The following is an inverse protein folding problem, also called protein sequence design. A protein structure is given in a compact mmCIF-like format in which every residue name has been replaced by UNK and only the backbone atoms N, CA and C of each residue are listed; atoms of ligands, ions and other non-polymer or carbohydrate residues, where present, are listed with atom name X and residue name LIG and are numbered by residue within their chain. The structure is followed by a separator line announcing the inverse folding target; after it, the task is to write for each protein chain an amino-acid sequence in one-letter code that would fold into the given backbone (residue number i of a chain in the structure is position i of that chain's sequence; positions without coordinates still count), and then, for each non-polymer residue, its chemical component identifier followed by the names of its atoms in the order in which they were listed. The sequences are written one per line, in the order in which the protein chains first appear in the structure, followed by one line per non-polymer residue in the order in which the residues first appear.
data_IF_039295159718
#
_entry.id   IF_039295159718
#
_cell.length_a   1.000
_cell.length_b   1.000
_cell.length_c   1.000
_cell.angle_alpha   90.00
_cell.angle_beta   90.00
_cell.angle_gamma   90.00
#
_symmetry.space_group_name_H-M   'P 1'
#
loop_
_entity.id
_entity.type
_entity.pdbx_description
1 polymer ?
#
# COMPACT_ATOMS: atom_id res chain seq x y z
N UNK A 1 14.60 -48.78 38.37
CA UNK A 1 14.92 -47.25 37.50
C UNK A 1 15.34 -45.99 38.22
N UNK A 2 14.76 -45.43 39.07
CA UNK A 2 15.49 -44.13 39.31
C UNK A 2 16.63 -44.23 39.51
N UNK A 3 16.91 -45.07 40.79
CA UNK A 3 18.01 -45.65 41.49
C UNK A 3 19.17 -46.06 41.33
N UNK A 4 18.63 -47.22 39.88
CA UNK A 4 19.73 -47.34 38.68
C UNK A 4 20.02 -46.25 38.05
N UNK A 5 19.36 -45.32 37.35
CA UNK A 5 19.90 -44.34 36.29
C UNK A 5 21.06 -43.52 37.56
N UNK A 6 20.29 -43.37 38.55
CA UNK A 6 21.43 -42.59 39.59
C UNK A 6 22.76 -43.16 39.82
N UNK A 7 23.06 -44.65 40.40
CA UNK A 7 23.57 -45.31 39.82
C UNK A 7 24.86 -45.41 38.85
N UNK A 8 24.35 -45.48 37.64
CA UNK A 8 24.84 -45.18 36.89
C UNK A 8 25.63 -43.95 36.16
N UNK A 9 24.58 -43.04 36.36
CA UNK A 9 24.83 -41.39 36.30
C UNK A 9 26.50 -41.00 37.41
N UNK A 10 26.44 -41.18 38.40
CA UNK A 10 27.50 -41.40 39.37
C UNK A 10 28.44 -41.89 39.31
N UNK A 11 28.56 -43.44 38.32
CA UNK A 11 29.64 -44.09 38.11
C UNK A 11 30.06 -43.67 36.91
N UNK A 12 29.57 -42.75 35.90
CA UNK A 12 30.09 -41.97 34.67
C UNK A 12 30.33 -40.48 34.50
N UNK A 13 29.77 -39.89 35.82
CA UNK A 13 29.61 -38.40 35.69
C UNK A 13 29.71 -38.06 37.07
N UNK A 14 30.92 -36.89 37.12
CA UNK A 14 30.83 -36.09 38.14
C UNK A 14 29.79 -35.66 38.92
N UNK A 15 29.12 -35.95 40.35
CA UNK A 15 28.00 -35.04 40.97
C UNK A 15 28.00 -33.54 40.25
N UNK A 16 28.96 -32.45 40.27
CA UNK A 16 29.05 -31.30 39.46
C UNK A 16 28.27 -31.27 37.83
N UNK A 17 28.63 -32.57 36.98
CA UNK A 17 28.18 -32.88 35.81
C UNK A 17 26.62 -33.06 35.79
N UNK A 18 26.11 -34.12 36.85
CA UNK A 18 24.80 -34.52 36.76
C UNK A 18 24.61 -33.12 36.83
N UNK A 19 24.37 -32.66 38.36
CA UNK A 19 23.37 -31.58 38.89
C UNK A 19 23.25 -30.40 37.07
N UNK A 20 24.43 -30.41 36.54
CA UNK A 20 24.63 -29.26 35.51
C UNK A 20 23.43 -29.85 34.51
N UNK A 21 23.46 -30.98 33.78
CA UNK A 21 22.60 -31.79 33.27
C UNK A 21 21.07 -31.68 33.10
N UNK A 22 21.10 -31.52 35.33
CA UNK A 22 19.26 -31.86 35.44
C UNK A 22 19.33 -30.25 35.88
N UNK A 23 19.91 -29.03 35.49
CA UNK A 23 19.68 -28.11 35.62
C UNK A 23 19.35 -27.65 34.37
N UNK A 24 20.06 -28.01 33.29
CA UNK A 24 19.62 -27.63 32.11
C UNK A 24 18.49 -28.12 31.61
N UNK A 25 18.00 -29.68 31.67
CA UNK A 25 17.36 -30.35 30.76
C UNK A 25 15.47 -29.57 31.94
N UNK A 26 15.95 -29.28 33.19
CA UNK A 26 14.70 -28.44 33.77
C UNK A 26 14.15 -27.25 33.58
N UNK A 27 15.40 -25.87 33.03
CA UNK A 27 15.32 -25.09 32.30
C UNK A 27 14.35 -25.05 30.98
N UNK A 28 15.10 -26.04 30.17
CA UNK A 28 14.13 -26.14 28.92
C UNK A 28 12.52 -26.84 28.85
N UNK A 29 12.06 -27.38 30.02
CA UNK A 29 11.34 -27.79 30.18
C UNK A 29 10.24 -26.55 30.72
N UNK A 30 10.71 -25.69 31.51
CA UNK A 30 10.01 -24.54 32.30
C UNK A 30 9.99 -23.73 30.54
N UNK A 31 10.94 -23.55 29.93
CA UNK A 31 10.95 -22.63 29.07
C UNK A 31 9.72 -23.27 28.10
N UNK A 32 9.47 -24.15 27.58
CA UNK A 32 8.62 -25.05 26.46
C UNK A 32 7.02 -25.02 27.26
N UNK A 33 7.10 -25.32 28.49
CA UNK A 33 5.51 -25.10 29.14
C UNK A 33 5.49 -23.62 29.00
N UNK A 34 6.17 -22.44 29.43
CA UNK A 34 6.18 -21.30 28.92
C UNK A 34 5.71 -20.96 27.52
N UNK A 35 6.12 -20.94 26.94
CA UNK A 35 6.00 -20.87 25.54
C UNK A 35 4.89 -21.74 25.00
N UNK A 36 4.21 -22.81 25.41
CA UNK A 36 3.04 -23.62 25.04
C UNK A 36 2.27 -22.87 25.62
N UNK A 37 1.62 -22.56 27.16
CA UNK A 37 1.12 -21.94 27.46
C UNK A 37 0.62 -20.71 27.00
N UNK A 38 1.62 -19.75 26.35
CA UNK A 38 1.14 -18.54 25.88
C UNK A 38 1.08 -18.40 23.96
N UNK A 39 1.43 -19.54 23.67
CA UNK A 39 0.90 -20.35 22.44
C UNK A 39 -0.58 -20.42 22.03
N UNK A 40 -0.54 -21.42 22.93
CA UNK A 40 -2.47 -21.99 23.01
C UNK A 40 -3.01 -21.99 24.48
N UNK A 41 -2.60 -21.66 25.19
CA UNK A 41 -3.54 -21.61 26.60
C UNK A 41 -3.97 -20.21 27.18
N UNK A 42 -4.73 -20.58 28.29
CA UNK A 42 -5.74 -19.59 29.04
C UNK A 42 -5.07 -18.76 29.10
N UNK A 43 -4.03 -18.13 29.02
CA UNK A 43 -3.42 -17.26 29.76
C UNK A 43 -3.70 -16.01 28.77
N UNK A 44 -2.93 -16.48 27.02
CA UNK A 44 -3.65 -16.00 26.00
C UNK A 44 -5.14 -15.33 25.66
N UNK A 45 -5.65 -16.35 25.94
CA UNK A 45 -7.44 -16.02 26.00
C UNK A 45 -7.95 -14.79 26.80
N UNK A 46 -7.38 -15.12 28.39
CA UNK A 46 -7.19 -14.08 29.15
C UNK A 46 -6.82 -12.46 28.93
N UNK A 47 -5.86 -12.20 28.25
CA UNK A 47 -5.38 -11.40 27.72
C UNK A 47 -6.05 -10.94 26.78
N UNK A 48 -6.03 -11.77 25.42
CA UNK A 48 -6.97 -10.85 24.53
C UNK A 48 -8.43 -10.85 24.73
N UNK A 49 -8.93 -11.26 25.90
CA UNK A 49 -10.51 -10.79 26.05
C UNK A 49 -10.57 -9.71 27.21
N UNK A 50 -9.03 -9.62 28.13
CA UNK A 50 -8.69 -8.11 28.14
C UNK A 50 -8.61 -7.15 27.69
N UNK A 51 -8.44 -7.21 26.56
CA UNK A 51 -7.93 -6.09 25.22
C UNK A 51 -8.89 -5.93 24.96
N UNK A 52 -9.58 -6.85 24.61
CA UNK A 52 -11.27 -6.90 23.68
C UNK A 52 -12.22 -6.02 24.77
N UNK A 53 -11.96 -6.18 25.82
CA UNK A 53 -13.15 -5.55 27.56
C UNK A 53 -12.74 -4.38 27.39
N UNK A 54 -11.90 -3.93 27.28
CA UNK A 54 -10.87 -2.71 27.94
C UNK A 54 -10.79 -1.76 26.72
N UNK A 55 -9.95 -1.71 25.62
CA UNK A 55 -9.05 -1.06 24.46
C UNK A 55 -10.44 -0.84 23.33
N UNK A 56 -11.04 -2.12 23.28
CA UNK A 56 -12.57 -1.83 21.64
C UNK A 56 -12.76 -0.95 22.14
N UNK A 57 -14.11 -1.14 23.26
CA UNK A 57 -15.15 -0.24 23.59
C UNK A 57 -14.09 1.42 23.59
N UNK A 58 -13.24 1.83 24.42
CA UNK A 58 -12.09 2.95 24.58
C UNK A 58 -12.15 3.48 23.33
N UNK A 59 -11.65 2.75 21.72
CA UNK A 59 -11.73 3.16 20.81
C UNK A 59 -12.70 3.40 19.73
N UNK A 60 -13.57 2.53 20.12
CA UNK A 60 -14.87 2.85 19.50
C UNK A 60 -15.40 4.26 20.16
N UNK A 61 -15.49 4.83 21.21
CA UNK A 61 -16.32 5.30 21.71
C UNK A 61 -15.17 6.96 21.43
N UNK A 62 -14.69 6.73 21.49
CA UNK A 62 -12.78 7.84 20.74
C UNK A 62 -13.44 8.36 19.93
N UNK A 63 -14.29 9.38 20.02
CA UNK A 63 -14.34 10.74 18.68
C UNK A 63 -13.05 10.88 17.92
N UNK A 64 -12.37 10.51 17.21
CA UNK A 64 -10.99 10.59 16.91
C UNK A 64 -11.32 12.18 16.14
N UNK A 65 -12.12 12.44 15.53
CA UNK A 65 -13.08 14.30 14.62
C UNK A 65 -12.58 15.45 16.00
N UNK A 66 -12.39 14.56 17.02
CA UNK A 66 -11.37 16.07 17.80
C UNK A 66 -9.56 16.64 17.48
N UNK A 67 -9.34 15.39 17.11
CA UNK A 67 -7.62 15.30 16.95
C UNK A 67 -7.93 16.43 15.41
N UNK A 68 -9.07 15.88 14.29
CA UNK A 68 -8.58 16.50 13.33
C UNK A 68 -8.53 18.04 12.82
N UNK A 69 -9.13 18.62 13.71
CA UNK A 69 -9.02 20.18 13.93
C UNK A 69 -7.40 20.77 14.55
N UNK A 70 -6.79 20.05 15.54
CA UNK A 70 -5.73 19.92 15.51
C UNK A 70 -4.52 19.81 15.00
N UNK A 71 -4.74 18.51 14.21
CA UNK A 71 -3.94 18.31 12.76
C UNK A 71 -4.22 19.39 12.00
N UNK A 72 -5.38 20.09 11.53
CA UNK A 72 -5.55 21.03 10.68
C UNK A 72 -4.86 22.18 10.91
N UNK A 73 -4.61 22.50 12.30
CA UNK A 73 -3.92 24.12 12.99
C UNK A 73 -2.53 23.39 12.88
N UNK A 74 -1.93 22.19 13.45
CA UNK A 74 -0.75 22.12 12.99
C UNK A 74 -0.26 22.21 11.81
N UNK A 75 -0.97 22.12 10.53
CA UNK A 75 -0.62 21.51 9.42
C UNK A 75 -0.70 23.35 8.49
N UNK A 76 -1.58 23.86 9.39
CA UNK A 76 -1.43 25.00 8.42
C UNK A 76 -0.69 26.07 9.03
N UNK A 77 -0.31 25.52 10.23
CA UNK A 77 1.36 26.27 10.97
C UNK A 77 2.34 26.11 10.22
N UNK A 78 2.56 24.69 10.02
CA UNK A 78 3.47 24.15 9.50
C UNK A 78 3.50 25.37 7.45
N UNK A 79 2.52 25.02 7.14
CA UNK A 79 2.15 25.46 5.79
C UNK A 79 2.66 26.96 5.86
N UNK A 80 2.44 27.52 7.01
CA UNK A 80 2.69 29.17 7.07
C UNK A 80 3.74 29.39 7.79
N UNK A 81 4.76 28.30 8.13
CA UNK A 81 5.71 29.05 8.04
C UNK A 81 6.86 29.20 7.40
N UNK A 82 7.42 30.22 7.43
CA UNK A 82 8.85 30.51 6.42
C UNK A 82 9.77 29.27 5.95
N UNK A 83 9.85 28.01 6.31
CA UNK A 83 10.55 26.95 6.32
C UNK A 83 10.10 26.06 4.81
N UNK A 84 10.68 26.31 3.86
CA UNK A 84 11.23 25.15 2.75
C UNK A 84 9.44 24.70 2.21
N UNK A 85 9.75 25.02 0.99
CA UNK A 85 8.85 24.39 -0.86
C UNK A 85 8.17 23.17 -0.16
N UNK A 86 9.86 22.65 0.15
CA UNK A 86 9.34 20.69 0.72
C UNK A 86 8.36 20.31 1.32
N UNK A 87 8.11 20.87 2.47
CA UNK A 87 6.93 20.70 3.92
C UNK A 87 5.52 21.21 3.21
N UNK A 88 5.73 22.18 2.04
CA UNK A 88 3.86 22.84 1.12
C UNK A 88 4.23 21.44 0.59
N UNK A 89 4.85 21.21 -0.24
CA UNK A 89 4.19 19.77 -1.14
C UNK A 89 3.68 18.76 -0.34
N UNK A 90 4.62 18.48 0.78
CA UNK A 90 4.02 17.27 1.30
C UNK A 90 2.32 17.53 2.31
N UNK A 91 2.39 18.53 2.73
CA UNK A 91 1.31 18.85 3.15
C UNK A 91 0.37 19.27 2.51
N UNK A 92 0.68 19.58 1.22
CA UNK A 92 -1.07 19.38 0.03
C UNK A 92 -1.38 17.67 -0.63
N UNK A 93 -0.12 16.60 -0.68
CA UNK A 93 -0.43 15.78 -0.87
C UNK A 93 -0.89 14.94 0.26
N UNK A 94 -0.70 15.19 1.74
CA UNK A 94 -1.31 14.62 2.62
C UNK A 94 -2.71 15.13 3.04
N UNK A 95 -2.92 16.49 2.71
CA UNK A 95 -4.42 17.02 2.54
C UNK A 95 -5.01 16.12 1.46
N UNK A 96 -5.04 15.84 0.32
CA UNK A 96 -5.37 15.36 -1.10
C UNK A 96 -5.49 14.25 -0.47
N UNK A 97 -4.48 13.06 0.11
CA UNK A 97 -4.88 11.98 0.78
C UNK A 97 -5.88 11.99 1.49
N UNK A 98 -6.08 12.85 2.73
CA UNK A 98 -7.22 12.55 3.67
C UNK A 98 -8.01 12.83 2.96
N UNK A 99 -8.87 13.03 1.92
CA UNK A 99 -10.04 13.21 0.86
C UNK A 99 -10.61 11.85 0.91
N UNK A 100 -11.55 11.21 1.32
CA UNK A 100 -12.58 10.54 0.93
C UNK A 100 -12.52 10.24 -0.14
N UNK A 101 -12.56 9.41 -1.01
CA UNK A 101 -13.18 9.44 -2.57
C UNK A 101 -14.89 9.47 -2.54
N UNK A 102 -15.72 10.58 -3.15
CA UNK A 102 -17.34 10.28 -3.37
C UNK A 102 -17.76 8.66 -4.03
N UNK A 103 -17.04 7.95 -4.57
CA UNK A 103 -17.07 6.79 -5.11
C UNK A 103 -16.49 5.55 -4.57
N UNK A 104 -17.57 4.35 -4.47
CA UNK A 104 -16.94 3.35 -3.83
C UNK A 104 -16.72 2.62 -4.71
N UNK A 105 -16.35 2.61 -6.20
CA UNK A 105 -15.96 1.94 -7.16
C UNK A 105 -15.63 2.76 -8.52
N UNK A 106 -14.56 2.74 -9.17
CA UNK A 106 -13.89 2.89 -10.28
C UNK A 106 -13.31 2.38 -11.64
N UNK A 107 -14.17 2.47 -12.70
CA UNK A 107 -13.80 1.73 -14.18
C UNK A 107 -12.29 2.08 -14.37
N UNK A 108 -11.65 0.77 -15.01
CA UNK A 108 -10.35 1.43 -15.70
C UNK A 108 -10.10 2.24 -16.43
N UNK A 109 -11.27 2.15 -17.08
CA UNK A 109 -11.45 3.39 -18.43
C UNK A 109 -11.21 5.33 -17.55
N UNK A 110 -11.92 5.22 -16.64
CA UNK A 110 -11.99 6.04 -15.92
C UNK A 110 -10.47 6.59 -14.68
N UNK A 111 -9.99 5.26 -14.71
CA UNK A 111 -8.53 5.43 -14.37
C UNK A 111 -7.23 6.04 -15.35
N UNK A 112 -7.87 5.36 -16.34
CA UNK A 112 -6.81 5.70 -17.45
C UNK A 112 -6.74 7.01 -17.98
N UNK A 113 -8.32 7.78 -18.35
CA UNK A 113 -8.69 8.77 -18.29
C UNK A 113 -7.97 9.58 -17.53
N UNK A 114 -7.76 9.82 -15.99
CA UNK A 114 -7.00 10.34 -15.04
C UNK A 114 -5.17 10.42 -15.36
N UNK A 115 -5.24 9.10 -16.10
CA UNK A 115 -3.87 9.11 -15.85
C UNK A 115 -3.29 9.90 -17.55
N UNK A 116 -3.91 9.99 -18.26
CA UNK A 116 -3.97 10.86 -19.31
C UNK A 116 -3.73 12.01 -19.05
N UNK A 117 -4.49 12.49 -18.28
CA UNK A 117 -4.76 14.21 -17.82
C UNK A 117 -3.43 14.31 -17.11
N UNK A 118 -2.63 13.67 -16.23
CA UNK A 118 -1.78 14.01 -15.71
C UNK A 118 -0.24 13.74 -16.61
N UNK A 119 0.02 12.83 -17.38
CA UNK A 119 0.45 12.47 -18.51
C UNK A 119 0.58 14.12 -19.88
N UNK A 120 -0.58 14.53 -20.05
CA UNK A 120 -0.99 15.78 -20.78
C UNK A 120 -0.26 16.89 -20.00
N UNK A 121 0.13 17.21 -18.74
CA UNK A 121 0.97 18.17 -18.14
C UNK A 121 2.55 17.70 -17.57
N UNK A 122 2.68 16.45 -17.69
CA UNK A 122 3.90 16.57 -17.25
C UNK A 122 4.86 15.23 -18.45
N UNK A 123 4.31 15.16 -19.73
CA UNK A 123 4.76 15.13 -20.48
C UNK A 123 5.86 15.57 -21.64
N UNK A 124 7.25 14.74 -21.82
CA UNK A 124 8.74 15.42 -22.45
C UNK A 124 7.90 15.94 -24.01
N UNK A 125 8.20 17.53 -23.57
CA UNK A 125 7.65 17.83 -25.56
C UNK A 125 8.57 18.16 -26.24
N UNK A 126 10.17 18.31 -25.72
CA UNK A 126 11.47 18.18 -26.50
C UNK A 126 11.68 17.66 -28.29
N UNK A 127 11.40 16.61 -28.16
CA UNK A 127 11.41 15.74 -29.69
C UNK A 127 9.78 15.63 -29.92
N UNK A 128 8.86 16.73 -29.58
CA UNK A 128 7.44 16.53 -30.16
C UNK A 128 7.60 17.64 -31.50
N UNK A 129 6.83 16.97 -32.58
CA UNK A 129 6.25 17.90 -33.53
C UNK A 129 5.50 18.73 -33.58
N UNK A 130 5.46 19.89 -34.04
CA UNK A 130 4.11 21.49 -33.80
C UNK A 130 3.42 20.71 -35.10
N UNK A 131 1.78 20.52 -34.71
CA UNK A 131 1.01 20.47 -35.52
C UNK A 131 0.74 22.11 -35.62
N UNK A 132 -0.36 21.91 -37.05
CA UNK A 132 -0.31 23.35 -37.18
C UNK A 132 -1.45 23.44 -37.88
N UNK A 133 -2.66 22.64 -38.22
CA UNK A 133 -3.92 22.07 -38.89
C UNK A 133 -5.05 22.86 -38.15
N UNK A 134 -4.81 23.01 -36.80
CA UNK A 134 -6.49 23.18 -35.81
C UNK A 134 -5.58 24.47 -34.65
N UNK A 135 -4.60 24.83 -35.12
CA UNK A 135 -3.96 25.53 -34.18
C UNK A 135 -1.94 25.76 -33.94
N UNK A 136 -0.95 25.82 -33.67
CA UNK A 136 0.06 25.97 -32.74
C UNK A 136 -0.25 25.03 -31.72
N UNK A 137 0.13 23.88 -31.74
CA UNK A 137 0.27 23.08 -30.78
C UNK A 137 1.45 21.47 -30.93
N UNK A 138 1.68 21.00 -30.35
CA UNK A 138 2.58 19.86 -30.02
C UNK A 138 1.52 19.18 -30.46
N UNK A 139 2.50 17.61 -31.01
CA UNK A 139 1.46 16.14 -31.80
C UNK A 139 1.13 15.39 -30.59
N UNK A 140 -0.06 14.91 -30.91
CA UNK A 140 -0.69 14.27 -29.95
C UNK A 140 0.63 12.64 -29.12
N UNK A 141 0.53 12.21 -28.89
CA UNK A 141 1.38 10.92 -28.32
C UNK A 141 0.41 10.03 -28.02
N UNK A 142 0.79 8.35 -28.54
CA UNK A 142 -0.27 8.06 -29.14
C UNK A 142 0.11 6.65 -27.59
N UNK A 143 -1.06 6.41 -26.68
CA UNK A 143 -1.02 5.93 -25.31
C UNK A 143 -1.76 4.53 -25.55
N UNK A 144 -1.46 3.78 -24.28
CA UNK A 144 -2.73 2.36 -24.60
C UNK A 144 -2.84 1.99 -22.64
N UNK A 145 -4.24 1.28 -22.82
CA UNK A 145 -4.52 0.63 -21.76
C UNK A 145 -4.72 -0.70 -21.75
N UNK A 146 -3.82 -1.95 -20.92
CA UNK A 146 -4.08 -3.01 -20.91
C UNK A 146 -4.23 -3.50 -19.41
N UNK A 147 -4.88 -4.43 -19.77
CA UNK A 147 -5.30 -5.53 -18.33
C UNK A 147 -4.76 -6.74 -18.25
N UNK A 148 -3.97 -7.00 -17.29
CA UNK A 148 -3.36 -8.72 -17.81
C UNK A 148 -3.42 -9.32 -16.67
N UNK A 149 -4.45 -10.26 -16.57
CA UNK A 149 -4.65 -11.22 -15.71
C UNK A 149 -3.30 -12.81 -15.60
N UNK A 150 -3.12 -12.68 -13.83
CA UNK A 150 -1.79 -13.17 -13.86
C UNK A 150 -2.00 -14.61 -13.67
N UNK A 151 -1.15 -15.42 -14.03
CA UNK A 151 -1.10 -17.00 -13.78
C UNK A 151 -0.97 -17.24 -12.12
N UNK A 152 -1.86 -18.09 -11.53
CA UNK A 152 -2.23 -18.68 -10.01
C UNK A 152 -2.18 -19.85 -10.01
N UNK A 153 -1.51 -20.43 -8.75
CA UNK A 153 -1.02 -21.52 -8.50
C UNK A 153 -2.32 -22.27 -7.70
N UNK A 154 -2.62 -23.31 -8.24
CA UNK A 154 -4.11 -23.81 -7.77
C UNK A 154 -4.82 -23.79 -6.05
N UNK A 155 -3.67 -23.91 -5.33
CA UNK A 155 -3.80 -23.85 -4.03
C UNK A 155 -3.96 -21.83 -3.57
N UNK A 156 -4.27 -21.19 -4.44
CA UNK A 156 -4.16 -19.81 -4.17
C UNK A 156 -5.71 -19.09 -4.43
N UNK A 157 -6.41 -18.86 -3.56
CA UNK A 157 -8.15 -18.17 -3.08
C UNK A 157 -7.82 -16.91 -3.93
N UNK A 158 -6.15 -16.44 -4.10
CA UNK A 158 -6.27 -14.57 -4.59
C UNK A 158 -6.05 -15.02 -6.86
N UNK A 159 -7.36 -14.19 -7.27
CA UNK A 159 -6.48 -13.95 -8.62
C UNK A 159 -6.10 -12.61 -8.52
N UNK A 160 -5.03 -12.74 -9.07
CA UNK A 160 -4.16 -10.97 -9.45
C UNK A 160 -4.40 -10.31 -11.01
N UNK A 161 -4.53 -9.41 -10.95
CA UNK A 161 -4.04 -8.67 -12.95
C UNK A 161 -3.09 -7.67 -12.35
N UNK A 162 -2.81 -6.91 -13.41
CA UNK A 162 -2.01 -5.53 -13.09
C UNK A 162 -2.79 -5.25 -14.24
N UNK A 163 -2.69 -3.74 -14.18
CA UNK A 163 -3.30 -2.72 -15.20
C UNK A 163 -2.24 -1.87 -15.72
N UNK A 164 -1.96 -1.68 -16.57
CA UNK A 164 -0.79 -1.40 -17.46
C UNK A 164 -0.87 0.05 -17.98
N UNK A 165 -0.52 1.11 -18.10
CA UNK A 165 -0.52 2.02 -18.80
C UNK A 165 0.68 2.62 -19.52
N UNK A 166 0.58 2.69 -20.74
CA UNK A 166 1.77 3.01 -20.99
C UNK A 166 1.63 3.91 -22.64
N UNK A 167 2.34 4.89 -22.69
CA UNK A 167 3.20 5.81 -23.87
C UNK A 167 5.17 5.37 -24.59
N UNK A 168 4.84 5.27 -25.96
CA UNK A 168 6.02 5.13 -26.47
C UNK A 168 7.11 5.83 -25.90
N UNK A 169 6.63 7.44 -25.92
CA UNK A 169 7.18 8.84 -26.00
C UNK A 169 7.66 9.38 -24.77
N UNK A 170 7.34 8.78 -23.95
CA UNK A 170 7.70 9.30 -22.34
C UNK A 170 7.41 7.97 -21.60
N UNK A 171 8.30 7.04 -21.69
CA UNK A 171 8.57 5.65 -20.36
C UNK A 171 8.13 6.22 -18.86
N UNK A 172 8.94 7.29 -18.58
CA UNK A 172 9.16 7.67 -17.33
C UNK A 172 7.60 7.61 -16.46
N UNK A 173 6.25 8.44 -17.79
CA UNK A 173 5.23 8.09 -17.27
C UNK A 173 4.16 7.07 -16.98
N UNK A 174 4.96 5.72 -17.29
CA UNK A 174 4.58 4.47 -17.74
C UNK A 174 3.85 3.92 -16.14
N UNK A 175 2.75 3.18 -16.09
CA UNK A 175 2.53 3.01 -14.75
C UNK A 175 1.64 1.22 -14.64
N UNK A 176 2.20 0.34 -13.84
CA UNK A 176 1.68 -0.62 -13.45
C UNK A 176 1.07 -1.03 -12.16
N UNK A 177 0.03 -1.13 -12.17
CA UNK A 177 -1.02 -0.76 -10.98
C UNK A 177 -1.69 -2.38 -10.64
N UNK A 178 -1.00 -2.70 -9.72
CA UNK A 178 -1.36 -4.10 -8.84
C UNK A 178 -2.84 -4.38 -8.28
N UNK A 179 -3.42 -5.02 -8.96
CA UNK A 179 -5.12 -5.25 -8.11
C UNK A 179 -5.49 -6.80 -7.80
N UNK A 180 -6.06 -7.02 -7.07
CA UNK A 180 -6.40 -8.30 -6.68
C UNK A 180 -8.05 -8.68 -6.05
N UNK A 181 -8.62 -10.01 -6.60
CA UNK A 181 -9.64 -10.28 -6.19
C UNK A 181 -9.41 -11.79 -5.21
N UNK A 182 -10.10 -11.98 -3.86
CA UNK A 182 -10.03 -13.03 -3.75
C UNK A 182 -11.56 -13.78 -4.33
N UNK A 183 -10.92 -15.26 -4.64
CA UNK A 183 -11.70 -16.32 -4.61
C UNK A 183 -12.54 -16.92 -3.68
N UNK A 184 -13.94 -17.28 -3.78
CA UNK A 184 -14.84 -17.89 -3.01
C UNK A 184 -15.05 -17.40 -2.17
N UNK A 185 -14.99 -15.83 -1.75
CA UNK A 185 -15.32 -15.08 -0.45
C UNK A 185 -16.76 -14.57 -0.48
N UNK A 186 -17.54 -15.19 1.21
CA UNK A 186 -18.64 -15.01 1.32
C UNK A 186 -18.90 -13.69 1.31
N UNK A 187 -18.11 -12.32 1.32
CA UNK A 187 -17.90 -11.21 2.02
C UNK A 187 -17.83 -10.08 0.28
N UNK A 188 -16.89 -10.72 -0.10
CA UNK A 188 -16.55 -9.51 -1.31
C UNK A 188 -15.91 -10.54 -2.48
N UNK A 189 -16.64 -10.94 -2.84
CA UNK A 189 -16.29 -12.28 -3.61
C UNK A 189 -16.63 -11.88 -5.41
N UNK A 190 -15.20 -12.01 -5.92
CA UNK A 190 -14.57 -11.69 -6.84
C UNK A 190 -14.52 -10.12 -7.53
N UNK A 191 -14.32 -9.13 -6.48
CA UNK A 191 -14.29 -7.87 -7.11
C UNK A 191 -12.68 -7.27 -6.62
N UNK A 192 -12.10 -6.76 -7.76
CA UNK A 192 -10.82 -6.23 -7.67
C UNK A 192 -10.67 -5.37 -6.84
N UNK A 193 -9.52 -5.44 -6.19
CA UNK A 193 -9.22 -4.03 -5.44
C UNK A 193 -7.76 -3.78 -5.69
N UNK A 194 -6.83 -2.50 -5.26
CA UNK A 194 -5.26 -2.23 -5.42
C UNK A 194 -4.84 -3.19 -4.33
N UNK A 195 -3.55 -3.60 -4.89
CA UNK A 195 -2.81 -4.75 -4.64
C UNK A 195 -1.63 -4.04 -4.57
N UNK A 196 -1.19 -2.72 -3.68
CA UNK A 196 -0.31 -1.99 -3.34
C UNK A 196 0.36 -2.55 -2.14
N UNK A 197 1.39 -3.22 -2.24
CA UNK A 197 2.00 -3.53 -0.73
C UNK A 197 2.49 -2.42 0.05
N UNK A 198 3.01 -1.46 -0.37
CA UNK A 198 4.29 0.02 -0.51
C UNK A 198 3.44 0.79 1.07
N UNK A 199 4.07 0.62 2.37
CA UNK A 199 4.12 1.46 3.41
C UNK A 199 4.64 2.84 2.99
N UNK A 200 3.47 3.57 2.60
CA UNK A 200 3.95 5.16 2.22
C UNK A 200 4.31 5.54 3.25
N UNK A 201 6.04 5.79 3.64
CA UNK A 201 6.20 6.82 4.72
C UNK A 201 5.81 8.19 4.49
N UNK A 202 6.38 8.89 4.93
CA UNK A 202 5.86 10.22 5.27
C UNK A 202 7.00 11.04 4.52
N UNK A 203 8.16 10.82 4.47
CA UNK A 203 9.19 11.45 3.22
C UNK A 203 8.77 10.82 2.12
N UNK A 204 8.69 10.04 1.44
CA UNK A 204 7.71 9.64 0.36
C UNK A 204 6.70 10.70 -0.04
N UNK A 205 6.12 11.42 0.85
CA UNK A 205 4.60 12.32 0.29
C UNK A 205 5.08 13.28 -0.60
N UNK A 206 6.56 13.33 -0.66
CA UNK A 206 6.82 14.69 -1.01
C UNK A 206 7.54 14.81 -2.21
N UNK A 207 7.27 13.52 -3.24
CA UNK A 207 7.67 12.83 -4.55
C UNK A 207 6.68 12.20 -4.63
N UNK A 208 5.26 12.51 -4.40
CA UNK A 208 4.16 11.88 -4.82
C UNK A 208 3.72 13.00 -6.36
N UNK A 209 3.11 12.09 -7.19
CA UNK A 209 2.72 13.14 -8.43
C UNK A 209 1.31 12.61 -8.16
N UNK A 210 -0.04 13.51 -8.71
CA UNK A 210 -1.19 13.38 -8.76
C UNK A 210 -1.95 12.64 -8.75
N UNK A 211 -1.45 11.54 -9.56
CA UNK A 211 -2.00 10.52 -10.17
C UNK A 211 -1.43 9.13 -9.26
N UNK A 212 -0.05 9.43 -8.60
CA UNK A 212 0.05 8.71 -7.22
C UNK A 212 -0.63 8.51 -6.16
N UNK A 213 -1.17 10.16 -5.62
CA UNK A 213 -1.62 10.42 -4.67
C UNK A 213 -3.12 9.96 -4.52
N UNK A 214 -3.49 9.69 -6.19
CA UNK A 214 -5.01 9.30 -6.61
C UNK A 214 -5.21 7.91 -6.28
N UNK A 215 -4.07 7.23 -6.67
CA UNK A 215 -3.84 5.72 -6.71
C UNK A 215 -3.91 5.48 -4.99
N UNK A 216 -3.35 6.05 -4.22
CA UNK A 216 -3.33 5.82 -2.86
C UNK A 216 -4.12 6.13 -2.10
N UNK A 217 -5.27 7.51 -2.25
CA UNK A 217 -6.30 7.70 -2.04
C UNK A 217 -7.51 6.31 -2.15
N UNK A 218 -7.49 5.84 -3.03
CA UNK A 218 -8.66 4.79 -3.80
C UNK A 218 -7.88 3.47 -2.77
N UNK A 219 -6.56 2.94 -2.86
CA UNK A 219 -6.30 2.18 -1.77
C UNK A 219 -7.02 2.66 -0.52
N UNK A 220 -6.70 3.09 0.43
CA UNK A 220 -7.13 3.64 1.49
C UNK A 220 -8.72 3.57 1.34
N UNK A 221 -9.60 3.81 0.62
CA UNK A 221 -10.65 3.65 0.47
C UNK A 221 -11.27 2.15 0.88
N UNK A 222 -10.35 1.07 0.35
CA UNK A 222 -11.15 0.20 -0.55
C UNK A 222 -11.70 0.29 -1.78
N UNK A 223 -11.43 1.08 -2.74
CA UNK A 223 -12.53 1.78 -3.91
C UNK A 223 -12.09 -0.05 -4.58
N UNK A 224 -13.32 -0.11 -5.03
CA UNK A 224 -13.35 -1.50 -5.91
C UNK A 224 -13.07 -0.88 -7.25
N UNK A 225 -12.51 -1.87 -8.41
CA UNK A 225 -11.42 -1.69 -9.17
C UNK A 225 -13.16 -2.64 -10.16
N UNK A 226 -13.16 -1.93 -11.72
CA UNK A 226 -14.30 -2.55 -12.27
C UNK A 226 -13.87 -2.44 -13.58
N UNK A 227 -13.14 -3.35 -13.94
CA UNK A 227 -12.45 -3.91 -15.42
C UNK A 227 -13.77 -3.82 -16.35
N UNK A 228 -13.88 -2.09 -17.01
CA UNK A 228 -15.08 -2.12 -17.74
C UNK A 228 -14.43 -2.38 -19.27
N UNK A 229 -13.22 -2.50 -19.77
CA UNK A 229 -11.94 -2.58 -20.81
C UNK A 229 -11.48 -3.37 -20.38
N UNK A 230 -10.47 -4.28 -21.32
CA UNK A 230 -9.59 -5.12 -20.91
C UNK A 230 -7.99 -4.68 -21.74
N UNK A 231 -8.81 -3.75 -22.91
CA UNK A 231 -7.62 -2.85 -23.71
C UNK A 231 -8.42 -1.34 -24.07
N UNK A 232 -7.34 -0.97 -24.31
CA UNK A 232 -7.98 0.76 -24.86
C UNK A 232 -6.63 1.54 -25.60
N UNK A 233 -6.79 1.91 -26.63
CA UNK A 233 -6.25 3.31 -27.07
C UNK A 233 -6.18 4.68 -26.95
N UNK A 234 -5.90 5.89 -26.90
CA UNK A 234 -6.11 7.02 -26.93
C UNK A 234 -4.97 8.29 -27.23
N UNK A 235 -4.63 9.19 -26.46
CA UNK A 235 -4.13 10.57 -27.41
C UNK A 235 -3.40 11.22 -25.86
N UNK A 236 -2.64 11.40 -25.76
CA UNK A 236 -2.06 12.58 -24.99
C UNK A 236 -1.98 13.94 -25.58
N UNK A 237 -2.41 15.05 -25.14
CA UNK A 237 -2.46 16.21 -25.82
C UNK A 237 -1.49 16.76 -24.51
N UNK A 238 -0.16 17.32 -25.08
CA UNK A 238 0.50 18.54 -24.12
C UNK A 238 0.05 19.48 -24.01
N UNK A 239 -0.55 20.15 -23.03
CA UNK A 239 -0.84 20.87 -22.52
C UNK A 239 -0.08 22.22 -22.54
N UNK A 240 1.37 21.86 -22.77
CA UNK A 240 2.45 22.89 -23.22
C UNK A 240 2.37 23.58 -24.46
N UNK A 241 2.06 24.90 -24.67
CA UNK A 241 2.32 25.35 -25.85
C UNK A 241 3.94 25.46 -26.80
N UNK A 242 4.08 25.19 -27.97
CA UNK A 242 5.04 25.27 -28.50
C UNK A 242 5.78 26.28 -28.46
N UNK A 243 7.47 26.49 -28.23
CA UNK A 243 7.79 27.88 -27.62
C UNK A 243 7.78 28.89 -29.43
N UNK A 244 7.75 30.21 -29.66
CA UNK A 244 7.40 30.95 -30.61
C UNK A 244 8.66 30.97 -31.14
N UNK A 245 9.81 30.39 -31.77
CA UNK A 245 10.78 30.66 -32.80
C UNK A 245 10.80 31.64 -34.06
N UNK A 246 11.20 32.79 -33.76
CA UNK A 246 11.42 34.22 -34.30
C UNK A 246 12.65 33.86 -34.88
N UNK A 247 12.56 33.23 -36.57
CA UNK A 247 14.20 32.96 -37.22
C UNK A 247 14.36 34.39 -38.17
#
# INVERSE_FOLDING_TARGET
MKDELLKIANEVLSEDEVNEIIKDKFKKAISDACESAFRWGDAKNAIEKKIKEVMVPYIESRDFSEFLPKMDTVLTEIVNSDNCMADKKILENFKALMIEPEQKEIKVTDLFNQWIKWCENDIDTGDLEIDYDDGVSYQNVDCEMRVEEQDKPSWSDFQRAVIIFENEHDEKLNVEIPISKWLNSTIDDGEYTLDISRDIMLSSLRRLNDFQVLILRLKRAGTKIIIDKEYDDSYIQPEAEPEASFS
#
